data_IF_293740694551
#
_entry.id   IF_293740694551
#
_cell.length_a   1.000
_cell.length_b   1.000
_cell.length_c   1.000
_cell.angle_alpha   90.00
_cell.angle_beta   90.00
_cell.angle_gamma   90.00
#
_symmetry.space_group_name_H-M   'P 1'
#
loop_
_entity.id
_entity.type
_entity.pdbx_description
1 polymer ?
#
# COMPACT_ATOMS: atom_id res chain seq x y z
N UNK A 1 16.29 -38.28 47.11
CA UNK A 1 14.44 -38.02 46.79
C UNK A 1 14.14 -37.07 45.97
N UNK A 2 15.35 -36.00 46.27
CA UNK A 2 14.62 -34.25 45.98
C UNK A 2 15.14 -34.31 44.31
N UNK A 3 15.84 -35.35 43.88
CA UNK A 3 16.84 -35.31 42.62
C UNK A 3 15.40 -36.04 41.42
N UNK A 4 14.87 -36.79 41.41
CA UNK A 4 13.73 -37.51 40.93
C UNK A 4 12.85 -36.96 40.30
N UNK A 5 11.87 -35.80 41.29
CA UNK A 5 11.11 -35.01 41.22
C UNK A 5 11.77 -34.07 40.55
N UNK A 6 13.01 -33.87 40.08
CA UNK A 6 13.03 -32.42 39.51
C UNK A 6 13.38 -33.05 38.14
N UNK A 7 14.25 -34.63 37.90
CA UNK A 7 14.26 -35.33 36.34
C UNK A 7 12.77 -35.60 35.61
N UNK A 8 11.67 -35.79 36.73
CA UNK A 8 10.30 -35.92 36.26
C UNK A 8 9.94 -34.52 35.98
N UNK A 9 9.96 -33.96 36.58
CA UNK A 9 9.40 -32.10 36.04
C UNK A 9 10.38 -31.58 34.70
N UNK A 10 11.51 -31.69 35.05
CA UNK A 10 12.31 -31.88 33.52
C UNK A 10 11.51 -32.47 32.37
N UNK A 11 11.16 -33.44 32.37
CA UNK A 11 11.16 -34.26 31.59
C UNK A 11 9.38 -33.98 31.07
N UNK A 12 8.44 -33.89 32.31
CA UNK A 12 6.90 -32.89 31.26
C UNK A 12 6.86 -31.89 30.74
N UNK A 13 8.03 -30.84 31.17
CA UNK A 13 8.34 -29.70 30.44
C UNK A 13 8.60 -29.41 29.00
N UNK A 14 10.43 -30.59 28.99
CA UNK A 14 10.07 -31.03 27.92
C UNK A 14 9.51 -31.63 26.40
N UNK A 15 8.71 -32.55 27.42
CA UNK A 15 7.65 -32.98 26.59
C UNK A 15 6.52 -32.20 26.28
N UNK A 16 6.20 -31.15 26.64
CA UNK A 16 5.27 -30.56 26.32
C UNK A 16 5.98 -29.13 25.18
N UNK A 17 6.95 -28.87 25.63
CA UNK A 17 7.99 -27.72 24.45
C UNK A 17 8.14 -28.56 22.98
N UNK A 18 8.01 -30.04 22.43
CA UNK A 18 8.23 -31.04 21.98
C UNK A 18 6.76 -30.67 21.24
N UNK A 19 5.98 -31.14 22.18
CA UNK A 19 4.32 -31.44 21.71
C UNK A 19 4.05 -30.03 21.08
N UNK A 20 4.19 -28.23 21.68
CA UNK A 20 4.06 -27.43 20.58
C UNK A 20 4.65 -26.94 19.75
N UNK A 21 5.88 -27.50 19.49
CA UNK A 21 6.68 -27.36 18.92
C UNK A 21 6.70 -28.18 17.18
N UNK A 22 5.93 -29.59 17.86
CA UNK A 22 5.22 -30.76 16.02
C UNK A 22 4.33 -30.35 15.79
N UNK A 23 3.38 -29.71 16.91
CA UNK A 23 1.72 -29.24 16.77
C UNK A 23 1.99 -27.62 15.59
N UNK A 24 2.71 -26.88 15.63
CA UNK A 24 3.15 -25.70 15.11
C UNK A 24 3.70 -26.30 13.45
N UNK A 25 4.33 -27.20 13.55
CA UNK A 25 4.88 -28.19 12.35
C UNK A 25 3.80 -28.59 11.57
N UNK A 26 3.08 -29.40 12.54
CA UNK A 26 2.20 -30.30 11.69
C UNK A 26 0.93 -29.45 11.49
N UNK A 27 0.33 -28.53 12.37
CA UNK A 27 -1.03 -27.28 11.80
C UNK A 27 -0.77 -27.70 10.38
N UNK A 28 -2.18 -27.65 9.56
CA UNK A 28 -2.27 -27.64 8.16
C UNK A 28 -1.67 -26.37 7.86
N UNK A 29 -1.13 -26.04 6.88
CA UNK A 29 -0.36 -24.82 6.34
C UNK A 29 -1.75 -24.25 5.81
N UNK A 30 -2.25 -23.21 6.69
CA UNK A 30 -3.74 -22.77 6.23
C UNK A 30 -3.60 -22.55 4.46
N UNK A 31 -4.10 -22.72 4.09
CA UNK A 31 -4.75 -23.31 2.49
C UNK A 31 -4.57 -21.60 2.24
N UNK A 32 -3.93 -21.55 0.77
CA UNK A 32 -3.04 -19.78 0.86
C UNK A 32 -4.85 -18.99 0.30
N UNK A 33 -5.60 -18.16 1.62
CA UNK A 33 -6.87 -17.83 1.72
C UNK A 33 -6.24 -16.63 0.82
N UNK A 34 -6.95 -16.57 -0.44
CA UNK A 34 -6.84 -15.56 -1.08
C UNK A 34 -8.11 -14.74 -0.73
N UNK A 35 -7.62 -14.23 -0.10
CA UNK A 35 -9.08 -13.20 1.00
C UNK A 35 -8.87 -12.53 -0.46
N UNK A 36 -9.85 -11.94 -1.72
CA UNK A 36 -10.14 -10.84 -2.67
C UNK A 36 -11.83 -11.24 -1.84
N UNK A 37 -11.62 -10.08 -1.51
CA UNK A 37 -12.42 -9.19 -0.65
C UNK A 37 -12.90 -8.77 -2.01
N UNK A 38 -14.26 -9.05 -2.01
CA UNK A 38 -15.34 -8.21 -3.44
C UNK A 38 -15.09 -7.00 -2.42
N UNK A 39 -14.97 -5.93 -2.94
CA UNK A 39 -15.09 -4.30 -2.28
C UNK A 39 -16.23 -4.41 -2.80
N UNK A 40 -17.32 -4.87 -1.87
CA UNK A 40 -18.93 -4.23 -2.25
C UNK A 40 -18.63 -2.70 -2.15
N UNK A 41 -19.76 -1.86 -3.55
CA UNK A 41 -19.20 -0.29 -3.69
C UNK A 41 -19.50 0.23 -2.87
N UNK A 42 -18.63 1.21 -2.09
CA UNK A 42 -19.12 1.87 -1.29
C UNK A 42 -19.97 2.98 -1.09
N UNK A 43 -21.48 2.69 -1.43
CA UNK A 43 -22.23 3.68 -1.81
C UNK A 43 -21.88 5.12 -2.12
N UNK A 44 -21.91 5.79 -3.29
CA UNK A 44 -21.76 7.23 -3.71
C UNK A 44 -22.11 8.66 -2.97
N UNK A 45 -22.80 8.27 -2.09
CA UNK A 45 -23.52 9.33 -1.23
C UNK A 45 -23.12 9.88 -0.04
N UNK A 46 -21.42 9.48 0.61
CA UNK A 46 -20.89 9.83 1.49
C UNK A 46 -19.68 10.36 1.02
N UNK A 47 -19.53 10.85 -0.03
CA UNK A 47 -17.99 11.08 -0.45
C UNK A 47 -18.50 12.69 -1.13
N UNK A 48 -19.87 13.02 -1.59
CA UNK A 48 -20.47 14.06 -2.51
C UNK A 48 -20.81 15.18 -1.51
N UNK A 49 -19.94 15.95 -0.43
CA UNK A 49 -20.17 17.25 -0.31
C UNK A 49 -19.29 18.29 0.05
N UNK A 50 -18.95 18.96 -0.84
CA UNK A 50 -18.29 20.55 -0.56
C UNK A 50 -16.71 20.05 -0.69
N UNK A 51 -16.22 20.36 -1.63
CA UNK A 51 -14.94 21.23 -1.99
C UNK A 51 -14.87 21.75 -3.58
N UNK A 52 -15.90 22.17 -4.45
CA UNK A 52 -15.88 22.66 -5.65
C UNK A 52 -15.60 24.21 -5.65
N UNK A 53 -13.94 24.53 -5.63
CA UNK A 53 -13.57 25.86 -5.13
C UNK A 53 -12.34 26.21 -4.82
N UNK A 54 -11.97 24.73 -3.65
CA UNK A 54 -10.26 25.25 -3.21
C UNK A 54 -9.29 24.94 -4.25
N UNK A 55 -8.39 25.70 -4.30
CA UNK A 55 -7.30 25.54 -4.96
C UNK A 55 -6.68 24.65 -4.50
N UNK A 56 -6.50 22.93 -5.67
CA UNK A 56 -5.70 22.45 -4.84
C UNK A 56 -4.04 22.82 -4.24
N UNK A 57 -3.62 22.96 -3.45
CA UNK A 57 -2.50 23.08 -3.02
C UNK A 57 -1.31 22.14 -3.32
N UNK A 58 -1.07 21.39 -4.85
CA UNK A 58 -0.15 20.68 -5.44
C UNK A 58 1.21 21.20 -5.18
N UNK A 59 2.09 20.19 -4.71
CA UNK A 59 3.63 20.29 -4.83
C UNK A 59 3.93 20.39 -6.25
N UNK A 60 5.21 21.29 -6.52
CA UNK A 60 5.52 21.31 -7.63
C UNK A 60 6.31 19.67 -8.08
N UNK A 61 6.28 19.92 -9.78
CA UNK A 61 6.73 18.32 -9.78
C UNK A 61 8.48 18.44 -9.14
N UNK A 62 9.15 19.06 -9.14
CA UNK A 62 10.68 18.79 -8.58
C UNK A 62 10.62 18.26 -7.10
N UNK A 63 9.34 19.00 -6.65
CA UNK A 63 9.51 18.71 -4.67
C UNK A 63 8.96 17.01 -4.62
N UNK A 64 7.90 16.65 -5.72
CA UNK A 64 7.65 15.45 -5.41
C UNK A 64 8.61 14.45 -5.90
N UNK A 65 9.59 14.86 -6.94
CA UNK A 65 10.87 14.15 -7.11
C UNK A 65 11.58 13.67 -6.55
N UNK A 66 11.89 14.93 -5.49
CA UNK A 66 12.51 14.71 -4.59
C UNK A 66 12.31 13.83 -3.26
N UNK A 67 11.22 13.87 -3.50
CA UNK A 67 10.16 12.62 -1.92
C UNK A 67 10.22 11.68 -2.55
N UNK A 68 9.98 11.20 -4.00
CA UNK A 68 10.59 9.92 -4.47
C UNK A 68 11.73 9.42 -3.94
N UNK A 69 12.72 10.60 -4.18
CA UNK A 69 13.95 10.11 -4.18
C UNK A 69 14.67 9.65 -2.78
N UNK A 70 13.72 10.48 -1.77
CA UNK A 70 13.77 9.82 -0.40
C UNK A 70 13.30 8.58 0.13
N UNK A 71 12.40 8.24 -1.03
CA UNK A 71 11.60 6.79 -0.85
C UNK A 71 12.71 5.72 -1.52
N UNK A 72 14.11 6.59 -2.39
CA UNK A 72 14.87 5.36 -2.71
C UNK A 72 14.57 5.10 -4.38
N UNK A 73 13.86 5.61 -5.26
CA UNK A 73 13.64 5.76 -6.44
C UNK A 73 14.30 6.95 -6.99
N UNK A 74 15.53 6.94 -7.38
CA UNK A 74 16.40 7.86 -7.99
C UNK A 74 15.40 7.80 -9.48
N UNK A 75 14.89 6.99 -10.51
CA UNK A 75 14.06 7.17 -11.37
C UNK A 75 12.58 6.63 -11.20
N UNK A 76 11.81 7.07 -11.70
CA UNK A 76 10.19 6.65 -11.45
C UNK A 76 9.79 7.43 -13.12
N UNK A 77 9.04 6.17 -13.49
CA UNK A 77 9.10 5.81 -15.18
C UNK A 77 7.65 6.89 -15.13
N UNK A 78 6.93 7.81 -16.14
CA UNK A 78 6.30 8.54 -16.46
C UNK A 78 6.23 9.61 -15.85
N UNK A 79 7.40 10.04 -14.80
CA UNK A 79 7.35 11.13 -14.34
C UNK A 79 7.00 12.28 -14.88
N UNK A 80 7.56 12.25 -15.91
CA UNK A 80 7.35 14.14 -17.08
C UNK A 80 5.64 13.67 -17.09
N UNK A 81 4.74 12.70 -17.14
CA UNK A 81 3.11 12.97 -17.23
C UNK A 81 2.73 13.67 -16.21
N UNK A 82 3.51 14.27 -15.21
CA UNK A 82 2.74 15.20 -13.84
C UNK A 82 3.17 16.86 -13.82
N UNK A 83 3.47 16.98 -15.02
CA UNK A 83 3.95 18.66 -14.86
C UNK A 83 3.04 19.27 -15.79
N UNK A 84 1.39 18.85 -16.08
CA UNK A 84 0.37 20.13 -16.68
C UNK A 84 -0.37 20.20 -15.54
N UNK A 85 -0.84 21.51 -15.53
CA UNK A 85 -2.02 22.00 -14.09
C UNK A 85 -3.26 20.74 -14.35
N UNK A 86 -3.34 20.19 -15.09
CA UNK A 86 -4.62 19.15 -15.33
C UNK A 86 -4.03 17.86 -13.91
N UNK A 87 -2.76 17.90 -13.95
CA UNK A 87 -2.48 16.63 -12.82
C UNK A 87 -2.13 17.09 -11.44
N UNK A 88 -2.78 18.20 -11.10
CA UNK A 88 -2.61 19.29 -9.92
C UNK A 88 -3.44 18.10 -8.56
N UNK A 89 -4.44 17.33 -8.66
CA UNK A 89 -5.11 16.29 -8.04
C UNK A 89 -3.85 15.13 -8.26
N UNK A 90 -3.33 14.59 -9.00
CA UNK A 90 -2.36 13.51 -8.83
C UNK A 90 -1.20 13.90 -8.12
N UNK A 91 -0.84 15.08 -8.48
CA UNK A 91 0.56 15.91 -7.75
C UNK A 91 0.42 16.21 -5.80
N UNK A 92 -0.55 16.09 -6.13
CA UNK A 92 -1.42 16.48 -4.34
C UNK A 92 -1.46 15.17 -3.76
N UNK A 93 -2.22 14.16 -4.31
CA UNK A 93 -2.09 13.14 -3.44
C UNK A 93 -0.85 11.97 -3.80
N UNK A 94 -0.11 12.26 -4.64
CA UNK A 94 1.56 11.78 -4.31
C UNK A 94 2.11 12.48 -3.75
N UNK A 95 1.68 13.81 -3.26
CA UNK A 95 2.27 14.81 -2.64
C UNK A 95 2.07 14.25 -0.88
N UNK A 96 0.71 14.09 -0.68
CA UNK A 96 0.45 13.26 0.18
C UNK A 96 0.90 12.11 0.59
N UNK A 97 1.10 10.85 0.00
CA UNK A 97 1.43 9.84 0.55
C UNK A 97 3.20 9.59 0.31
N UNK A 98 3.59 10.78 -0.35
CA UNK A 98 5.15 10.27 0.04
C UNK A 98 6.03 11.41 1.16
N UNK A 99 4.77 12.07 1.25
CA UNK A 99 5.53 12.85 3.01
C UNK A 99 6.31 12.29 4.15
N UNK A 100 5.71 10.92 4.21
CA UNK A 100 6.64 10.14 5.03
C UNK A 100 7.20 9.06 4.42
N UNK A 101 8.68 8.88 4.23
CA UNK A 101 9.80 7.94 3.72
C UNK A 101 9.15 6.60 4.06
N UNK A 102 9.67 5.36 3.72
CA UNK A 102 9.12 4.41 3.85
C UNK A 102 10.46 3.75 5.15
N UNK A 103 10.25 2.79 6.05
CA UNK A 103 11.21 2.17 6.63
C UNK A 103 12.14 1.75 6.18
N UNK A 104 13.05 1.71 6.52
CA UNK A 104 14.25 0.56 6.20
C UNK A 104 14.06 -0.87 5.84
N UNK A 105 12.83 -0.94 6.38
CA UNK A 105 12.26 -2.08 6.25
C UNK A 105 11.88 -2.37 5.50
N UNK A 106 11.28 -1.76 3.91
CA UNK A 106 10.35 -1.66 3.50
C UNK A 106 11.43 -1.23 2.23
N UNK A 107 11.27 -2.05 1.11
CA UNK A 107 12.13 -1.68 -0.12
C UNK A 107 11.18 -1.46 -1.69
N UNK A 108 11.28 -0.21 -1.77
CA UNK A 108 10.17 -0.25 -2.99
C UNK A 108 10.93 -0.88 -4.03
N UNK A 109 9.97 -1.78 -5.19
CA UNK A 109 10.42 -2.42 -5.91
C UNK A 109 10.50 -2.11 -7.82
N UNK A 110 9.09 -1.21 -7.49
CA UNK A 110 8.79 -0.19 -8.30
C UNK A 110 7.73 0.78 -8.37
N UNK A 111 7.88 2.24 -8.80
CA UNK A 111 6.60 3.20 -8.56
C UNK A 111 6.67 3.65 -10.34
N UNK A 112 5.52 3.65 -11.19
CA UNK A 112 5.38 3.64 -12.50
C UNK A 112 3.74 4.43 -12.80
N UNK A 113 4.23 5.23 -13.28
CA UNK A 113 3.19 6.51 -13.38
C UNK A 113 2.19 6.64 -15.02
N UNK A 114 1.53 6.26 -15.10
CA UNK A 114 1.15 6.03 -16.53
C UNK A 114 -0.37 7.10 -16.60
N UNK A 115 -0.58 7.27 -17.87
CA UNK A 115 -1.87 8.40 -18.35
C UNK A 115 -2.29 7.69 -19.11
N UNK A 116 -3.26 7.30 -19.44
CA UNK A 116 -4.21 6.71 -20.49
C UNK A 116 -4.83 7.61 -21.76
N UNK A 117 -4.76 8.66 -20.90
CA UNK A 117 -5.28 10.05 -22.12
C UNK A 117 -5.15 11.59 -21.33
N UNK A 118 -4.90 12.71 -22.14
CA UNK A 118 -4.00 13.85 -21.82
C UNK A 118 -5.53 14.57 -20.93
N UNK A 119 -6.68 14.03 -20.90
CA UNK A 119 -7.67 14.75 -19.82
C UNK A 119 -8.06 13.47 -18.90
N UNK A 120 -7.66 12.49 -18.89
CA UNK A 120 -7.90 11.49 -17.71
C UNK A 120 -7.32 11.04 -16.66
N UNK A 121 -7.36 10.46 -15.41
CA UNK A 121 -6.62 10.33 -14.34
C UNK A 121 -5.77 9.65 -14.99
N UNK A 122 -4.63 10.24 -13.48
CA UNK A 122 -3.46 9.17 -13.49
C UNK A 122 -3.53 7.97 -13.01
N UNK A 123 -2.89 7.22 -13.23
CA UNK A 123 -2.69 5.59 -12.96
C UNK A 123 -1.09 5.47 -12.29
N UNK A 124 -1.40 5.29 -10.97
CA UNK A 124 0.19 5.00 -10.06
C UNK A 124 -0.17 3.65 -9.75
N UNK A 125 1.12 3.29 -9.88
CA UNK A 125 1.02 1.34 -9.55
C UNK A 125 2.61 1.08 -8.62
N UNK A 126 2.42 1.10 -7.44
CA UNK A 126 3.16 1.05 -6.64
C UNK A 126 3.42 -0.94 -6.46
N UNK A 127 4.72 -1.18 -6.23
CA UNK A 127 5.41 -2.45 -6.17
C UNK A 127 6.11 -2.24 -4.81
N UNK A 128 6.01 -3.30 -3.64
CA UNK A 128 6.67 -2.68 -2.01
C UNK A 128 7.10 -4.39 -2.21
N UNK A 129 8.27 -4.42 -1.17
CA UNK A 129 8.59 -5.23 -0.33
C UNK A 129 9.25 -5.33 0.88
N UNK A 130 8.63 -5.95 1.84
CA UNK A 130 9.11 -5.93 3.31
C UNK A 130 8.92 -6.32 4.25
N UNK A 131 9.27 -6.21 5.50
CA UNK A 131 8.42 -7.09 6.87
C UNK A 131 6.96 -6.54 7.13
N UNK A 132 5.89 -7.70 6.95
CA UNK A 132 4.86 -7.70 7.21
C UNK A 132 4.22 -6.10 8.11
N UNK A 133 4.90 -6.06 9.30
CA UNK A 133 5.35 -5.14 10.55
C UNK A 133 5.28 -3.51 9.52
N UNK A 134 6.07 -3.94 9.08
CA UNK A 134 6.73 -2.44 8.28
C UNK A 134 5.70 -2.01 6.80
N UNK A 135 5.19 -3.00 6.05
CA UNK A 135 4.76 -2.95 4.59
C UNK A 135 3.06 -2.62 4.66
N UNK A 136 2.55 -3.03 5.76
CA UNK A 136 0.93 -3.14 5.82
C UNK A 136 0.31 -1.77 6.36
N UNK A 137 1.55 -0.60 7.62
CA UNK A 137 1.13 0.72 7.54
C UNK A 137 1.39 1.63 6.46
N UNK A 138 2.22 1.16 5.86
CA UNK A 138 2.44 1.78 4.38
C UNK A 138 1.66 1.80 3.57
N UNK A 139 0.92 0.41 3.16
CA UNK A 139 -0.12 0.18 2.56
C UNK A 139 -1.52 0.61 2.52
N UNK A 140 -1.64 0.70 3.94
CA UNK A 140 -2.72 1.40 4.90
C UNK A 140 -2.35 2.96 4.55
N UNK A 141 -1.74 3.46 4.70
CA UNK A 141 -1.54 4.80 3.94
C UNK A 141 -1.60 5.08 2.86
N UNK A 142 -1.22 4.42 1.97
CA UNK A 142 -2.01 4.26 0.10
C UNK A 142 -3.10 4.19 0.34
N UNK A 143 -3.80 3.68 0.60
CA UNK A 143 -5.13 3.26 0.71
C UNK A 143 -5.78 4.27 1.60
N UNK A 144 -5.37 5.02 2.52
CA UNK A 144 -5.96 6.19 3.10
C UNK A 144 -6.76 6.92 2.20
N UNK A 145 -7.33 8.67 2.69
CA UNK A 145 -8.30 9.02 1.95
C UNK A 145 -7.26 10.05 1.52
N UNK A 146 -7.48 10.32 -0.32
CA UNK A 146 -6.72 11.47 -0.37
C UNK A 146 -7.01 12.78 -0.03
N UNK A 147 -6.31 14.10 0.05
CA UNK A 147 -5.91 15.23 0.54
C UNK A 147 -7.42 16.16 -0.60
N UNK A 148 -8.06 16.94 0.29
CA UNK A 148 -9.38 17.35 -0.75
C UNK A 148 -9.40 18.11 -1.78
N UNK A 149 -9.93 17.82 -3.05
CA UNK A 149 -10.29 18.00 -4.60
C UNK A 149 -9.56 16.96 -5.38
N UNK A 150 -8.84 15.67 -4.64
CA UNK A 150 -8.56 14.78 -5.35
C UNK A 150 -8.95 13.46 -5.16
N UNK A 151 -9.44 12.41 -6.08
CA UNK A 151 -10.17 11.47 -6.13
C UNK A 151 -9.16 10.53 -6.11
N UNK A 152 -9.04 9.41 -5.37
CA UNK A 152 -8.16 8.17 -5.64
C UNK A 152 -9.45 6.72 -5.51
N UNK A 153 -9.07 5.90 -6.67
CA UNK A 153 -9.64 4.90 -6.81
C UNK A 153 -8.46 3.58 -6.75
N UNK A 154 -8.74 2.30 -5.93
CA UNK A 154 -7.66 1.58 -5.85
C UNK A 154 -8.47 0.80 -7.53
N UNK A 155 -7.63 0.24 -8.20
CA UNK A 155 -8.10 -0.69 -9.51
C UNK A 155 -7.37 -1.94 -8.86
N UNK A 156 -6.39 -2.10 -8.23
CA UNK A 156 -5.74 -3.38 -8.07
C UNK A 156 -4.93 -2.93 -6.69
N UNK A 157 -5.17 -4.18 -5.66
CA UNK A 157 -4.50 -4.34 -4.16
C UNK A 157 -3.93 -6.50 -4.05
N UNK A 158 -2.98 -6.26 -4.36
CA UNK A 158 -2.72 -7.68 -4.16
C UNK A 158 -0.96 -8.02 -3.15
N UNK A 159 -1.53 -8.37 -1.75
CA UNK A 159 -0.45 -9.27 -1.43
C UNK A 159 -0.40 -10.48 -0.97
N UNK A 160 1.05 -10.74 -1.54
CA UNK A 160 1.31 -12.17 -0.79
C UNK A 160 2.09 -12.12 0.53
N UNK A 161 1.71 -12.55 1.39
CA UNK A 161 2.87 -12.84 2.45
C UNK A 161 3.20 -13.63 2.57
N UNK A 162 5.08 -14.18 2.53
CA UNK A 162 6.06 -15.11 3.15
C UNK A 162 6.02 -15.32 4.06
N UNK A 163 7.02 -15.78 4.67
CA UNK A 163 7.48 -16.14 6.10
C UNK A 163 8.14 -15.15 7.18
N UNK A 164 8.63 -14.29 6.36
CA UNK A 164 9.37 -13.07 7.05
C UNK A 164 8.88 -12.05 6.15
N UNK A 165 8.39 -11.53 4.88
CA UNK A 165 8.02 -10.88 3.99
C UNK A 165 6.82 -10.35 3.66
N UNK A 166 6.40 -9.65 2.99
CA UNK A 166 5.30 -8.91 2.75
C UNK A 166 5.32 -8.41 1.25
N UNK A 167 4.65 -8.95 0.02
CA UNK A 167 4.64 -8.06 -1.53
C UNK A 167 3.64 -7.71 -1.30
N UNK A 168 3.68 -6.29 -1.97
CA UNK A 168 2.74 -5.27 -2.30
C UNK A 168 2.29 -5.06 -3.23
N UNK A 169 1.62 -5.34 -4.23
CA UNK A 169 1.27 -4.47 -5.30
C UNK A 169 -0.10 -3.66 -5.26
N UNK A 170 -0.21 -2.31 -5.30
CA UNK A 170 -1.11 -1.45 -5.06
C UNK A 170 -0.99 -0.77 -6.70
N UNK A 171 -2.15 -0.85 -7.34
CA UNK A 171 -2.81 0.23 -8.62
C UNK A 171 -4.15 1.00 -8.35
N UNK A 172 -3.98 2.58 -8.41
CA UNK A 172 -4.75 3.56 -8.21
C UNK A 172 -5.14 4.22 -9.21
N UNK A 173 -5.99 5.03 -9.52
CA UNK A 173 -6.53 6.10 -10.29
C UNK A 173 -6.78 6.94 -10.20
N UNK A 174 -5.82 7.86 -9.69
CA UNK A 174 -5.98 9.47 -9.14
C UNK A 174 -6.18 10.53 -10.04
N UNK A 175 -7.47 11.26 -9.79
CA UNK A 175 -7.99 12.33 -10.75
C UNK A 175 -8.99 13.04 -9.99
N UNK A 176 -8.98 14.32 -10.77
CA UNK A 176 -10.36 15.18 -9.87
C UNK A 176 -11.85 14.72 -10.48
N UNK A 177 -12.94 14.51 -9.62
CA UNK A 177 -14.27 13.90 -10.07
C UNK A 177 -14.47 13.83 -11.30
N UNK A 178 -14.25 15.36 -12.32
CA UNK A 178 -14.40 15.12 -14.08
C UNK A 178 -13.84 13.83 -14.17
N UNK A 179 -12.69 13.90 -14.36
CA UNK A 179 -11.71 13.12 -14.72
C UNK A 179 -11.96 11.17 -14.37
N UNK A 180 -12.15 11.14 -12.99
CA UNK A 180 -13.29 9.96 -12.97
C UNK A 180 -14.18 9.59 -13.52
N UNK A 181 -14.89 10.38 -13.52
CA UNK A 181 -15.88 9.72 -14.57
C UNK A 181 -15.80 9.72 -16.20
N UNK A 182 -14.55 9.75 -16.82
CA UNK A 182 -14.29 9.05 -18.19
C UNK A 182 -13.64 8.03 -18.56
N UNK A 183 -14.66 7.24 -19.07
CA UNK A 183 -13.66 5.83 -19.16
C UNK A 183 -12.58 5.56 -19.74
N UNK A 184 -12.08 4.51 -19.08
CA UNK A 184 -10.65 3.92 -19.38
C UNK A 184 -10.70 3.12 -21.24
N UNK A 185 -10.50 3.86 -22.01
CA UNK A 185 -10.62 3.81 -23.10
C UNK A 185 -9.60 3.10 -23.77
#
# INVERSE_FOLDING_TARGET
>A
MMRTFVAVLLLGISGGLLQQWFARFLAPIPEKTSTSIATEPIPEATWHREVFGKTILSPSALTLKSSLQSWGKPSVEGWDLLSGPETAAARATLGFWLTSPPSGKVKILSIQIKRPSLSGPILAKFQLRGTPQATLPLVGQLLGPPPAGALTDPLRVSMDAGIDDLDAELEFRIGSVLQMESPIS
#
